data_IF_994916261503
#
_entry.id   IF_994916261503
#
_cell.length_a   1.000
_cell.length_b   1.000
_cell.length_c   1.000
_cell.angle_alpha   90.00
_cell.angle_beta   90.00
_cell.angle_gamma   90.00
#
_symmetry.space_group_name_H-M   'P 1'
#
loop_
_entity.id
_entity.type
_entity.pdbx_description
1 polymer ?
#
# COMPACT_ATOMS: atom_id res chain seq x y z
N UNK A 1 -22.07 -34.11 42.89
CA UNK A 1 -21.71 -32.41 43.85
C UNK A 1 -20.41 -32.31 43.18
N UNK A 2 -19.93 -31.36 42.55
CA UNK A 2 -18.32 -30.99 41.58
C UNK A 2 -18.89 -29.78 41.02
N UNK A 3 -18.92 -28.71 41.08
CA UNK A 3 -18.74 -27.62 40.03
C UNK A 3 -17.52 -27.10 40.03
N UNK A 4 -17.07 -26.84 38.75
CA UNK A 4 -15.54 -26.60 37.92
C UNK A 4 -15.97 -25.04 38.08
N UNK A 5 -15.25 -24.64 38.99
CA UNK A 5 -15.03 -22.87 39.08
C UNK A 5 -14.02 -22.33 37.38
N UNK A 6 -14.48 -22.04 36.71
CA UNK A 6 -13.24 -21.40 35.70
C UNK A 6 -13.56 -19.79 35.87
N UNK A 7 -12.23 -19.05 36.48
CA UNK A 7 -12.20 -17.79 36.72
C UNK A 7 -11.92 -17.39 34.81
N UNK A 8 -12.71 -17.00 34.26
CA UNK A 8 -12.38 -15.80 33.18
C UNK A 8 -11.70 -14.44 33.80
N UNK A 9 -10.35 -14.36 33.63
CA UNK A 9 -10.21 -13.05 34.01
C UNK A 9 -10.38 -12.19 32.37
N UNK A 10 -11.65 -10.98 32.62
CA UNK A 10 -11.67 -10.62 31.40
C UNK A 10 -11.04 -8.95 31.34
N UNK A 11 -9.88 -8.88 30.33
CA UNK A 11 -8.81 -8.30 29.75
C UNK A 11 -9.13 -6.56 30.27
N UNK A 12 -8.71 -5.30 30.83
CA UNK A 12 -9.26 -4.20 31.21
C UNK A 12 -9.80 -3.40 30.07
N UNK A 13 -8.90 -3.64 28.67
CA UNK A 13 -9.42 -3.20 27.49
C UNK A 13 -10.85 -3.69 26.76
N UNK A 14 -11.14 -4.39 27.15
CA UNK A 14 -12.39 -5.32 26.89
C UNK A 14 -13.72 -5.01 27.47
N UNK A 15 -13.65 -4.22 29.18
CA UNK A 15 -14.13 -3.54 29.93
C UNK A 15 -14.45 -1.98 29.24
N UNK A 16 -13.49 -1.34 29.38
CA UNK A 16 -13.47 0.25 28.53
C UNK A 16 -14.28 0.24 27.05
N UNK A 17 -14.13 -0.88 26.41
CA UNK A 17 -14.77 -0.91 25.19
C UNK A 17 -16.37 -1.09 25.39
N UNK A 18 -16.81 -1.84 26.17
CA UNK A 18 -17.91 -2.37 26.46
C UNK A 18 -19.11 -1.45 27.31
N UNK A 19 -17.61 -0.57 28.03
CA UNK A 19 -18.28 1.21 28.93
C UNK A 19 -18.16 2.35 27.94
N UNK A 20 -17.10 2.01 26.94
CA UNK A 20 -17.84 3.45 25.67
C UNK A 20 -19.00 3.28 25.32
N UNK A 21 -18.97 2.02 25.20
CA UNK A 21 -20.62 1.42 24.37
C UNK A 21 -21.76 1.76 24.88
N UNK A 22 -21.58 1.85 26.47
CA UNK A 22 -22.53 1.44 27.44
C UNK A 22 -23.87 2.77 27.39
N UNK A 23 -23.28 4.24 26.84
CA UNK A 23 -24.49 5.26 26.78
C UNK A 23 -25.28 5.19 25.20
N UNK A 24 -25.72 4.40 25.54
CA UNK A 24 -26.93 4.39 24.23
C UNK A 24 -27.74 3.11 24.77
N UNK A 25 -28.17 2.68 25.94
CA UNK A 25 -29.19 1.80 26.40
C UNK A 25 -30.44 1.94 26.67
N UNK A 26 -30.18 3.42 27.74
CA UNK A 26 -31.67 3.80 28.07
C UNK A 26 -32.19 4.95 27.19
N UNK A 27 -32.47 4.74 25.78
CA UNK A 27 -33.59 5.06 25.12
C UNK A 27 -34.22 4.48 23.88
N UNK A 28 -35.39 4.02 23.64
CA UNK A 28 -35.92 3.60 22.73
C UNK A 28 -35.93 4.31 21.48
N UNK A 29 -34.32 4.25 20.91
CA UNK A 29 -34.15 4.80 19.87
C UNK A 29 -34.18 3.79 18.81
N UNK A 30 -35.07 3.25 17.61
CA UNK A 30 -35.39 2.41 16.87
C UNK A 30 -34.08 2.24 15.97
N UNK A 31 -33.65 0.90 15.78
CA UNK A 31 -32.50 0.35 14.93
C UNK A 31 -33.05 0.47 13.54
N UNK A 32 -33.64 1.77 12.90
CA UNK A 32 -33.70 2.53 11.97
C UNK A 32 -32.40 3.31 11.09
N UNK A 33 -31.65 3.86 12.01
CA UNK A 33 -31.00 4.45 11.83
C UNK A 33 -29.37 4.32 11.55
N UNK A 34 -29.19 2.78 11.78
CA UNK A 34 -27.71 2.36 10.88
C UNK A 34 -27.96 1.22 9.66
N UNK A 35 -29.12 1.15 9.09
CA UNK A 35 -29.54 0.55 7.95
C UNK A 35 -28.99 1.01 6.61
N UNK A 36 -28.12 2.04 6.46
CA UNK A 36 -28.25 3.09 5.30
C UNK A 36 -26.51 2.47 5.30
N UNK A 37 -25.64 1.35 5.94
CA UNK A 37 -23.68 1.90 6.18
C UNK A 37 -23.35 0.45 5.48
N UNK A 38 -24.89 -0.62 4.84
CA UNK A 38 -24.63 -1.46 4.46
C UNK A 38 -24.62 -1.32 2.53
N UNK A 39 -23.69 -0.78 1.85
CA UNK A 39 -23.54 -0.74 0.76
C UNK A 39 -23.52 -2.01 -0.28
N UNK A 40 -24.71 -3.13 0.00
CA UNK A 40 -24.70 -4.23 -1.15
C UNK A 40 -25.13 -3.88 -2.23
N UNK A 41 -24.33 -3.41 -3.39
CA UNK A 41 -24.86 -3.38 -4.86
C UNK A 41 -25.31 -4.64 -5.35
N UNK A 42 -26.55 -4.91 -5.00
CA UNK A 42 -27.35 -6.16 -5.78
C UNK A 42 -28.37 -5.68 -7.10
N UNK A 43 -28.03 -4.75 -8.18
CA UNK A 43 -28.47 -4.15 -8.89
C UNK A 43 -27.74 -4.68 -10.22
N UNK A 44 -27.29 -5.20 -10.62
CA UNK A 44 -27.25 -5.93 -11.81
C UNK A 44 -28.24 -7.34 -12.42
N UNK A 45 -29.72 -6.92 -12.34
CA UNK A 45 -30.46 -8.05 -13.01
C UNK A 45 -31.00 -7.31 -14.52
N UNK A 46 -30.56 -8.30 -15.14
CA UNK A 46 -31.37 -8.01 -16.88
C UNK A 46 -32.66 -7.92 -16.50
N UNK A 47 -33.00 -6.73 -17.75
CA UNK A 47 -34.22 -6.43 -18.20
C UNK A 47 -33.99 -6.82 -19.63
N UNK A 48 -34.36 -7.71 -20.30
CA UNK A 48 -34.77 -7.86 -21.23
C UNK A 48 -35.85 -7.16 -21.48
N UNK A 49 -36.36 -6.62 -22.49
CA UNK A 49 -37.24 -6.12 -23.54
C UNK A 49 -36.88 -5.83 -24.89
N UNK A 50 -37.04 -7.00 -25.83
CA UNK A 50 -37.25 -6.72 -27.59
C UNK A 50 -37.19 -5.50 -28.21
N UNK A 51 -36.80 -5.42 -29.10
CA UNK A 51 -37.17 -4.68 -30.09
C UNK A 51 -36.76 -2.99 -29.78
N UNK A 52 -36.15 -2.32 -31.03
CA UNK A 52 -35.99 -1.82 -31.81
C UNK A 52 -34.72 -1.74 -32.74
N UNK A 53 -34.96 -2.15 -34.03
CA UNK A 53 -33.76 -1.46 -34.86
C UNK A 53 -33.74 -0.77 -35.87
N UNK A 54 -33.72 0.42 -35.21
CA UNK A 54 -32.74 1.81 -37.09
C UNK A 54 -32.56 3.13 -36.05
N UNK A 55 -31.95 3.69 -36.59
CA UNK A 55 -31.33 5.36 -36.28
C UNK A 55 -31.21 5.51 -35.07
N UNK A 56 -29.59 5.55 -34.47
CA UNK A 56 -29.30 6.85 -35.36
C UNK A 56 -27.45 6.79 -35.89
N UNK A 57 -27.05 6.91 -36.87
CA UNK A 57 -26.08 7.19 -37.35
C UNK A 57 -24.76 8.87 -37.11
N UNK A 58 -23.84 8.82 -37.11
CA UNK A 58 -22.91 9.56 -37.04
C UNK A 58 -22.26 10.57 -36.14
N UNK A 59 -21.43 9.99 -34.55
CA UNK A 59 -20.65 11.36 -35.09
C UNK A 59 -19.54 11.16 -33.94
N UNK A 60 -18.12 10.51 -34.73
CA UNK A 60 -16.79 10.97 -33.92
C UNK A 60 -16.15 10.63 -35.26
N UNK A 61 -16.11 10.73 -36.22
CA UNK A 61 -15.32 10.62 -37.56
C UNK A 61 -15.24 11.39 -38.46
N UNK A 62 -14.70 12.54 -37.80
CA UNK A 62 -12.92 13.30 -38.70
C UNK A 62 -12.15 13.94 -37.78
N UNK A 63 -10.70 14.17 -38.62
CA UNK A 63 -9.79 14.59 -37.68
C UNK A 63 -9.54 15.47 -37.99
N UNK A 64 -8.73 16.36 -37.80
CA UNK A 64 -7.37 17.01 -37.75
C UNK A 64 -6.79 17.88 -36.93
N UNK A 65 -5.52 17.74 -36.60
CA UNK A 65 -4.56 18.78 -36.19
C UNK A 65 -4.70 20.15 -35.15
N UNK A 66 -3.62 19.50 -34.15
CA UNK A 66 -2.77 20.07 -33.50
C UNK A 66 -2.10 19.73 -33.11
N UNK A 67 -0.94 19.54 -33.97
CA UNK A 67 0.47 19.35 -33.27
C UNK A 67 1.35 19.75 -32.27
N UNK A 68 1.20 19.35 -30.95
CA UNK A 68 2.23 20.19 -30.37
C UNK A 68 3.18 18.81 -30.02
N UNK A 69 4.50 18.36 -30.75
CA UNK A 69 5.28 17.10 -30.54
C UNK A 69 5.76 17.78 -29.23
N UNK A 70 5.78 17.14 -28.19
CA UNK A 70 7.02 16.77 -26.95
C UNK A 70 6.43 16.06 -25.93
N UNK A 71 5.21 14.55 -26.88
CA UNK A 71 4.97 13.47 -26.05
C UNK A 71 6.50 12.80 -25.50
N UNK A 72 6.27 12.62 -24.01
CA UNK A 72 7.50 11.72 -23.57
C UNK A 72 6.81 10.16 -23.86
N UNK A 73 6.89 10.08 -24.50
CA UNK A 73 6.91 8.56 -25.03
C UNK A 73 8.10 7.81 -24.72
N UNK A 74 8.24 7.63 -23.95
CA UNK A 74 8.93 6.23 -23.94
C UNK A 74 8.02 5.12 -24.17
N UNK A 75 8.14 4.82 -25.09
CA UNK A 75 7.76 3.54 -26.48
C UNK A 75 8.58 1.64 -25.35
N UNK A 76 8.70 1.92 -24.28
CA UNK A 76 8.65 0.13 -23.67
C UNK A 76 7.62 0.25 -22.10
N UNK A 77 6.63 0.70 -22.68
CA UNK A 77 5.56 0.17 -21.51
C UNK A 77 4.79 -1.33 -22.12
N UNK A 78 5.50 -2.26 -21.98
CA UNK A 78 5.52 -3.52 -21.98
C UNK A 78 4.21 -3.87 -21.13
N UNK A 79 3.58 -4.89 -22.27
CA UNK A 79 2.42 -5.59 -22.39
C UNK A 79 2.47 -6.36 -21.12
N UNK A 80 2.19 -5.35 -19.61
CA UNK A 80 1.64 -6.01 -18.20
C UNK A 80 0.58 -5.91 -18.45
N UNK A 81 0.09 -7.09 -18.88
CA UNK A 81 -1.34 -8.00 -19.06
C UNK A 81 -2.21 -8.55 -17.49
N UNK A 82 -1.18 -8.14 -16.28
CA UNK A 82 -1.13 -8.29 -15.02
C UNK A 82 -2.33 -7.50 -14.16
N UNK A 83 -3.43 -7.87 -13.49
CA UNK A 83 -3.97 -6.91 -12.42
C UNK A 83 -3.56 -6.54 -11.28
N UNK A 84 -2.28 -6.23 -11.48
CA UNK A 84 -1.20 -6.03 -10.13
C UNK A 84 -0.63 -4.61 -10.51
N UNK A 85 -0.10 -3.73 -9.49
CA UNK A 85 0.59 -3.07 -8.87
C UNK A 85 2.23 -3.60 -9.00
N UNK A 86 3.04 -2.35 -9.46
CA UNK A 86 4.67 -2.85 -9.54
C UNK A 86 5.52 -1.85 -9.29
N UNK A 87 6.11 -1.93 -7.61
CA UNK A 87 6.92 -0.86 -6.77
C UNK A 87 8.12 -0.71 -7.33
N UNK A 88 8.64 -0.02 -8.05
CA UNK A 88 10.26 0.11 -8.16
C UNK A 88 10.88 0.62 -7.32
N UNK A 89 12.07 -0.04 -7.08
CA UNK A 89 12.69 0.64 -5.46
C UNK A 89 14.24 0.94 -5.98
N UNK A 90 14.30 1.87 -5.73
CA UNK A 90 16.08 2.18 -6.09
C UNK A 90 16.57 2.48 -4.68
N UNK A 91 17.96 1.56 -4.33
CA UNK A 91 18.69 2.36 -3.15
C UNK A 91 19.60 2.71 -3.51
N UNK A 92 19.62 3.87 -2.44
CA UNK A 92 21.14 4.79 -2.65
C UNK A 92 21.86 3.90 -2.28
N UNK A 93 23.02 3.99 -3.73
CA UNK A 93 24.49 3.53 -2.47
C UNK A 93 25.46 4.97 -1.70
N UNK A 94 25.40 4.28 -0.56
CA UNK A 94 26.34 5.18 0.06
C UNK A 94 27.60 5.09 -0.01
N UNK A 95 27.91 6.35 -0.88
CA UNK A 95 29.01 6.85 -1.59
C UNK A 95 30.60 5.89 -1.40
N UNK A 96 30.81 6.32 -2.43
CA UNK A 96 32.16 5.38 -3.09
C UNK A 96 32.77 3.92 -2.45
N UNK A 97 32.51 3.70 -1.24
CA UNK A 97 33.02 2.74 -0.33
C UNK A 97 32.06 1.74 -0.12
N UNK A 98 30.68 1.16 -1.02
CA UNK A 98 29.97 0.12 -1.27
C UNK A 98 29.04 0.05 0.22
N UNK A 99 29.25 1.49 0.88
CA UNK A 99 28.66 1.09 2.58
C UNK A 99 27.05 0.80 2.54
N UNK A 100 26.28 0.47 1.40
CA UNK A 100 25.21 0.28 1.64
C UNK A 100 24.70 -0.90 0.64
N UNK A 101 25.30 -1.83 0.44
CA UNK A 101 25.13 -3.38 -0.28
C UNK A 101 23.86 -4.28 0.74
N UNK A 102 24.36 -3.81 1.60
CA UNK A 102 23.54 -5.01 2.57
C UNK A 102 22.26 -4.30 2.73
N UNK A 103 21.52 -3.15 2.66
CA UNK A 103 20.36 -2.50 2.78
C UNK A 103 19.76 -2.71 1.69
N UNK A 104 20.80 -3.11 0.01
CA UNK A 104 19.91 -3.61 -1.32
C UNK A 104 19.64 -4.80 -1.25
N UNK A 105 20.59 -5.36 -0.57
CA UNK A 105 21.06 -7.29 -0.53
C UNK A 105 19.04 -7.35 0.26
N UNK A 106 19.01 -6.57 1.04
CA UNK A 106 17.77 -6.79 2.34
C UNK A 106 16.37 -6.67 1.41
N UNK A 107 16.40 -5.83 0.87
CA UNK A 107 15.49 -5.28 -0.33
C UNK A 107 15.38 -6.61 -1.34
N UNK A 108 16.25 -6.95 -2.04
CA UNK A 108 16.13 -7.96 -2.89
C UNK A 108 15.85 -9.01 -2.63
N UNK A 109 16.01 -9.68 -1.14
CA UNK A 109 15.56 -10.64 -0.62
C UNK A 109 14.06 -10.73 -0.35
N UNK A 110 14.04 -9.32 0.22
CA UNK A 110 12.83 -9.51 0.77
C UNK A 110 11.42 -9.25 -0.56
N UNK A 111 12.03 -8.57 -1.53
CA UNK A 111 11.39 -8.53 -2.42
C UNK A 111 10.82 -9.87 -3.46
N UNK A 112 12.05 -10.73 -3.35
CA UNK A 112 11.97 -12.16 -3.69
C UNK A 112 11.05 -12.91 -3.43
N UNK A 113 10.99 -12.51 -1.54
CA UNK A 113 10.04 -13.41 -0.56
C UNK A 113 8.74 -12.87 -1.15
N UNK A 114 8.59 -11.63 -1.12
CA UNK A 114 7.27 -11.25 -1.57
C UNK A 114 6.68 -11.36 -2.95
N UNK A 115 7.35 -11.27 -3.67
CA UNK A 115 7.14 -11.31 -5.19
C UNK A 115 6.36 -12.82 -5.60
N UNK A 116 7.28 -13.80 -4.68
CA UNK A 116 6.86 -15.71 -4.47
C UNK A 116 5.44 -15.55 -4.26
N UNK A 117 5.30 -14.74 -3.09
CA UNK A 117 3.56 -14.96 -2.86
C UNK A 117 2.92 -14.31 -3.47
N UNK A 118 2.67 -13.01 -4.36
CA UNK A 118 2.20 -12.60 -5.26
C UNK A 118 1.62 -13.69 -6.63
N UNK A 119 2.67 -14.19 -7.26
CA UNK A 119 3.11 -15.45 -7.96
C UNK A 119 2.08 -16.52 -7.64
N UNK A 120 2.12 -16.92 -6.42
CA UNK A 120 1.23 -18.19 -6.01
C UNK A 120 -0.34 -17.72 -5.94
N UNK A 121 -0.22 -16.57 -5.45
CA UNK A 121 -1.92 -15.99 -5.43
C UNK A 121 -2.55 -15.25 -7.26
N UNK A 122 -1.39 -14.95 -7.91
CA UNK A 122 -2.19 -14.95 -9.16
C UNK A 122 -2.16 -16.27 -9.93
N UNK A 123 -1.68 -17.55 -9.88
CA UNK A 123 -1.54 -18.60 -10.35
C UNK A 123 -2.85 -19.15 -10.19
N UNK A 124 -2.92 -18.68 -8.43
CA UNK A 124 -4.38 -19.24 -8.17
C UNK A 124 -5.60 -18.88 -8.36
N UNK A 125 -5.66 -17.96 -8.73
CA UNK A 125 -6.35 -17.07 -9.12
C UNK A 125 -6.78 -17.02 -10.55
N UNK A 126 -6.04 -17.41 -11.48
CA UNK A 126 -5.97 -18.07 -12.78
C UNK A 126 -6.31 -19.39 -13.15
N UNK A 127 -6.07 -20.39 -12.30
CA UNK A 127 -6.72 -21.87 -12.24
C UNK A 127 -8.35 -21.87 -11.96
N UNK A 128 -9.11 -21.92 -12.97
CA UNK A 128 -10.61 -21.97 -12.62
C UNK A 128 -11.36 -22.34 -11.33
N UNK A 129 -12.00 -21.64 -10.49
CA UNK A 129 -12.29 -22.02 -9.61
C UNK A 129 -12.58 -23.47 -9.46
N UNK A 130 -12.18 -23.79 -8.19
CA UNK A 130 -12.48 -25.19 -7.76
C UNK A 130 -13.28 -26.14 -8.00
N UNK A 131 -13.53 -27.16 -9.03
CA UNK A 131 -14.28 -27.75 -8.51
C UNK A 131 -15.16 -28.28 -6.91
N UNK A 132 -16.13 -28.75 -6.78
CA UNK A 132 -17.07 -28.42 -5.75
C UNK A 132 -16.40 -29.84 -4.74
N UNK A 133 -15.73 -30.60 -5.19
CA UNK A 133 -14.91 -32.04 -4.78
C UNK A 133 -13.71 -31.33 -4.23
N UNK A 134 -12.73 -30.49 -4.70
CA UNK A 134 -11.45 -29.83 -4.47
C UNK A 134 -11.42 -29.45 -3.21
N UNK A 135 -12.89 -28.99 -2.36
CA UNK A 135 -12.82 -28.25 -1.11
C UNK A 135 -12.66 -29.02 -0.08
N UNK A 136 -12.97 -30.23 -0.50
CA UNK A 136 -12.85 -31.19 1.03
C UNK A 136 -11.15 -31.64 1.14
N UNK A 137 -10.42 -31.52 0.53
CA UNK A 137 -8.50 -31.37 1.27
C UNK A 137 -8.08 -29.85 1.57
N UNK A 138 -8.37 -29.37 2.47
CA UNK A 138 -7.42 -27.94 2.80
C UNK A 138 -6.89 -27.52 2.10
N UNK A 139 -7.28 -26.90 0.77
CA UNK A 139 -6.21 -25.98 -0.26
C UNK A 139 -6.33 -25.07 0.54
N UNK A 140 -5.37 -24.26 1.60
CA UNK A 140 -4.88 -23.05 1.75
C UNK A 140 -5.09 -22.24 0.45
N UNK A 141 -5.88 -21.12 0.72
CA UNK A 141 -6.24 -20.31 -0.28
C UNK A 141 -4.60 -19.25 -0.28
N UNK A 142 -4.56 -19.22 -0.95
CA UNK A 142 -2.93 -18.39 -1.46
C UNK A 142 -3.16 -16.72 -0.77
N UNK A 143 -2.49 -16.32 -0.55
CA UNK A 143 -2.79 -14.87 0.01
C UNK A 143 -1.58 -14.16 -0.23
N UNK A 144 -1.66 -12.48 -0.27
CA UNK A 144 -0.37 -11.94 -0.57
C UNK A 144 -0.71 -10.77 0.51
N UNK A 145 0.86 -10.38 0.57
CA UNK A 145 0.91 -9.13 1.65
C UNK A 145 0.62 -8.02 0.75
N UNK A 146 -0.27 -7.01 1.02
CA UNK A 146 -0.76 -5.73 0.96
C UNK A 146 0.28 -4.64 0.94
N UNK A 147 1.19 -4.80 1.70
CA UNK A 147 2.18 -4.14 1.86
C UNK A 147 3.36 -4.09 1.52
N UNK A 148 4.47 -3.24 1.42
CA UNK A 148 5.96 -4.23 1.70
C UNK A 148 7.00 -3.04 2.12
N UNK A 149 7.30 -4.01 3.45
CA UNK A 149 7.62 -3.15 4.65
C UNK A 149 9.28 -2.46 3.70
N UNK A 150 9.58 -1.27 5.26
CA UNK A 150 10.46 -0.64 4.15
C UNK A 150 11.42 -0.79 5.57
N UNK A 151 12.83 -0.93 5.16
CA UNK A 151 14.14 -1.15 6.46
C UNK A 151 14.79 0.10 6.82
N UNK A 152 15.16 0.00 8.19
CA UNK A 152 15.81 1.17 8.90
C UNK A 152 17.26 1.06 8.06
N UNK A 153 18.30 2.40 7.60
CA UNK A 153 19.03 2.19 7.29
C UNK A 153 20.47 1.79 7.73
N UNK A 154 20.33 2.01 9.18
CA UNK A 154 21.22 2.69 10.30
C UNK A 154 20.98 2.31 11.74
N UNK A 155 21.76 2.30 12.84
CA UNK A 155 21.41 2.27 13.51
C UNK A 155 21.60 3.67 14.29
N UNK A 156 20.34 4.60 14.81
CA UNK A 156 20.63 5.73 15.17
C UNK A 156 19.70 5.74 16.77
N UNK A 157 20.94 6.79 17.14
CA UNK A 157 20.39 6.34 18.98
C UNK A 157 19.95 7.86 18.82
N UNK A 158 18.46 8.04 19.44
CA UNK A 158 17.95 9.18 19.50
C UNK A 158 17.24 9.97 20.51
N UNK A 159 17.77 10.71 21.36
CA UNK A 159 17.77 11.04 22.49
C UNK A 159 17.00 12.58 23.38
N UNK A 160 17.00 13.66 22.61
CA UNK A 160 16.95 15.34 22.85
C UNK A 160 15.61 15.53 22.18
N UNK A 161 14.81 15.06 20.99
CA UNK A 161 13.96 15.96 20.54
C UNK A 161 12.92 14.70 20.67
N UNK A 162 11.37 14.90 20.41
CA UNK A 162 10.14 14.07 20.89
C UNK A 162 9.84 13.85 19.23
N UNK A 163 10.34 14.39 18.06
CA UNK A 163 10.28 14.00 16.69
C UNK A 163 11.47 13.75 15.93
N UNK A 164 11.44 12.84 15.05
CA UNK A 164 12.68 12.29 14.10
C UNK A 164 12.24 11.80 13.02
N UNK A 165 13.29 12.65 11.82
CA UNK A 165 12.44 12.35 10.33
C UNK A 165 13.15 11.00 9.96
N UNK A 166 13.05 9.53 10.01
CA UNK A 166 13.68 8.65 9.03
C UNK A 166 13.94 8.31 7.73
N UNK A 167 15.07 8.70 7.38
CA UNK A 167 15.52 8.67 6.28
C UNK A 167 15.72 6.78 5.82
N UNK A 168 14.81 6.68 4.68
CA UNK A 168 15.06 4.98 3.98
C UNK A 168 16.20 5.20 3.50
N UNK A 169 16.71 5.69 2.41
CA UNK A 169 17.45 5.78 1.68
C UNK A 169 17.18 4.76 0.55
N UNK A 170 15.78 5.32 -0.03
CA UNK A 170 15.28 4.69 -0.92
C UNK A 170 14.32 6.00 -1.71
N UNK A 171 14.53 5.53 -2.80
CA UNK A 171 13.50 6.19 -3.78
C UNK A 171 12.43 5.31 -4.59
N UNK A 172 11.57 5.75 -4.62
CA UNK A 172 10.64 4.55 -5.48
C UNK A 172 9.34 5.14 -6.72
N UNK A 173 8.78 4.46 -7.07
CA UNK A 173 7.74 4.83 -8.19
C UNK A 173 6.72 3.57 -8.40
N UNK A 174 5.59 3.81 -8.38
CA UNK A 174 4.60 2.64 -8.58
C UNK A 174 3.92 2.78 -9.81
N UNK A 175 3.70 2.07 -10.65
CA UNK A 175 2.75 1.79 -11.88
C UNK A 175 1.92 0.70 -11.72
N UNK A 176 0.60 0.96 -12.63
CA UNK A 176 -0.52 0.02 -12.61
C UNK A 176 -0.80 0.17 -13.95
N UNK A 177 -1.24 -0.97 -14.65
CA UNK A 177 -1.30 -1.14 -16.47
C UNK A 177 -0.70 0.14 -17.19
N UNK A 178 0.62 -0.04 -16.60
CA UNK A 178 1.95 0.64 -17.54
C UNK A 178 1.67 2.11 -17.19
N UNK A 179 0.95 3.06 -16.08
CA UNK A 179 0.99 4.13 -15.77
C UNK A 179 1.51 4.07 -14.68
N UNK A 180 2.52 5.68 -14.28
CA UNK A 180 2.21 5.85 -12.31
C UNK A 180 1.52 6.08 -12.18
N UNK A 181 1.26 5.77 -10.28
CA UNK A 181 0.04 6.15 -9.96
C UNK A 181 0.62 6.98 -8.69
N UNK A 182 0.05 6.94 -7.30
CA UNK A 182 0.35 7.49 -6.42
C UNK A 182 0.24 6.37 -5.55
N UNK A 183 0.37 6.09 -3.73
CA UNK A 183 0.54 5.57 -3.20
C UNK A 183 1.03 5.65 -2.02
N UNK A 184 0.68 4.52 -1.02
CA UNK A 184 0.47 5.33 0.59
C UNK A 184 2.31 4.84 1.26
N UNK A 185 2.61 5.67 2.51
CA UNK A 185 3.56 5.06 2.99
C UNK A 185 2.67 4.69 4.31
N UNK A 186 2.66 3.77 4.85
CA UNK A 186 1.67 3.82 6.39
C UNK A 186 2.78 3.17 7.53
N UNK A 187 2.51 3.12 8.19
CA UNK A 187 3.16 2.49 9.43
C UNK A 187 2.93 1.35 9.39
N UNK A 188 3.82 0.08 9.96
CA UNK A 188 3.37 -1.12 10.12
C UNK A 188 2.81 -1.35 11.27
N UNK A 189 1.63 -2.13 11.92
CA UNK A 189 0.80 -2.30 12.45
C UNK A 189 1.37 -2.48 14.21
N UNK A 190 2.46 -3.43 14.19
CA UNK A 190 3.06 -3.90 15.10
C UNK A 190 4.27 -2.20 15.84
N UNK A 191 4.09 -1.44 14.97
CA UNK A 191 5.31 -0.13 15.24
C UNK A 191 4.63 0.16 16.27
N UNK A 192 3.71 1.18 16.37
CA UNK A 192 3.00 1.69 17.39
C UNK A 192 2.45 1.03 18.70
N UNK A 193 2.75 -0.75 18.78
CA UNK A 193 2.28 -1.12 19.74
C UNK A 193 4.28 -1.63 20.22
N UNK A 194 5.15 -1.51 19.54
CA UNK A 194 6.61 -1.88 20.23
C UNK A 194 7.40 -1.14 20.64
N UNK A 195 7.02 0.05 19.91
CA UNK A 195 7.41 1.77 19.84
C UNK A 195 6.96 2.86 20.34
N UNK A 196 7.61 3.77 20.63
CA UNK A 196 6.88 4.82 20.58
C UNK A 196 6.39 5.86 19.91
N UNK A 197 7.12 5.62 18.84
CA UNK A 197 7.07 5.76 17.47
C UNK A 197 5.56 6.45 17.08
N UNK A 198 4.89 7.54 17.01
CA UNK A 198 3.83 7.57 15.94
C UNK A 198 4.17 8.59 14.28
N UNK A 199 3.63 8.12 13.27
CA UNK A 199 3.97 8.72 11.99
C UNK A 199 2.90 9.79 12.43
N UNK A 200 3.48 11.15 12.23
CA UNK A 200 3.21 12.76 12.34
C UNK A 200 2.23 12.82 11.38
N UNK A 201 2.37 13.02 10.00
CA UNK A 201 1.42 12.96 9.30
C UNK A 201 0.44 11.66 9.04
N UNK A 202 0.42 11.16 10.00
CA UNK A 202 -0.84 9.36 10.00
C UNK A 202 -0.79 8.45 9.11
N UNK A 203 -0.92 9.08 7.62
CA UNK A 203 -0.60 8.38 6.38
C UNK A 203 0.14 9.14 5.60
N UNK A 204 1.33 9.03 4.95
CA UNK A 204 1.98 9.60 4.03
C UNK A 204 1.52 9.16 2.59
N UNK A 205 1.35 10.45 2.03
CA UNK A 205 0.28 10.46 0.72
C UNK A 205 1.79 10.76 -0.36
N UNK A 206 2.32 9.11 -0.76
CA UNK A 206 3.09 9.64 -2.23
C UNK A 206 2.63 10.14 -3.73
N UNK A 207 2.55 11.02 -4.33
CA UNK A 207 2.14 11.68 -5.62
C UNK A 207 2.98 10.83 -6.84
N UNK A 208 2.31 10.57 -7.85
CA UNK A 208 2.87 9.28 -8.92
C UNK A 208 3.72 10.14 -9.26
N UNK A 209 4.42 11.28 -9.29
CA UNK A 209 5.22 11.82 -10.07
C UNK A 209 6.45 12.06 -8.84
N UNK A 210 6.40 11.76 -7.85
CA UNK A 210 7.28 12.00 -6.49
C UNK A 210 8.95 10.59 -6.84
N UNK A 211 10.01 11.55 -6.91
CA UNK A 211 11.35 10.66 -7.20
C UNK A 211 12.45 11.24 -6.30
N UNK A 212 12.16 11.53 -5.42
CA UNK A 212 12.72 11.95 -4.08
C UNK A 212 12.96 10.57 -3.09
N UNK A 213 13.50 10.82 -2.02
CA UNK A 213 13.64 9.96 -1.02
C UNK A 213 12.58 9.88 -0.20
N UNK A 214 12.17 8.36 0.05
CA UNK A 214 11.40 8.46 0.97
C UNK A 214 11.65 8.46 2.52
N UNK A 215 10.53 9.11 3.21
CA UNK A 215 11.49 9.68 4.76
C UNK A 215 10.06 9.57 5.44
N UNK A 216 9.89 8.80 6.37
CA UNK A 216 8.81 9.02 7.74
C UNK A 216 9.34 10.20 8.46
N UNK A 217 8.47 10.58 9.15
CA UNK A 217 8.25 11.54 9.86
C UNK A 217 7.34 11.00 11.25
N UNK A 218 8.12 10.72 12.54
CA UNK A 218 7.91 10.44 13.56
C UNK A 218 7.73 11.55 14.80
N UNK A 219 6.86 11.46 15.32
CA UNK A 219 6.65 11.97 16.72
C UNK A 219 7.13 10.28 17.51
N UNK A 220 7.82 11.16 18.90
CA UNK A 220 8.42 9.78 19.49
C UNK A 220 7.79 10.47 21.29
N UNK A 221 6.59 9.23 21.78
CA UNK A 221 6.60 9.83 22.46
C UNK A 221 7.59 9.32 23.81
N UNK A 222 7.86 10.10 24.81
CA UNK A 222 9.06 9.94 25.79
C UNK A 222 10.07 10.37 25.50
N UNK A 223 11.28 9.76 26.01
CA UNK A 223 12.40 11.00 26.10
C UNK A 223 13.59 10.29 25.45
N UNK A 224 13.87 8.85 25.20
CA UNK A 224 14.62 7.87 23.97
C UNK A 224 14.09 7.04 23.09
N UNK A 225 14.64 6.88 22.16
CA UNK A 225 13.86 5.87 21.11
C UNK A 225 15.49 5.76 20.16
N UNK A 226 15.81 3.92 20.27
CA UNK A 226 17.06 3.61 18.99
C UNK A 226 16.59 3.15 18.22
N UNK A 227 16.71 3.73 16.96
CA UNK A 227 16.15 3.14 15.48
C UNK A 227 17.40 2.29 15.16
N UNK A 228 16.98 0.64 14.65
CA UNK A 228 18.24 -0.80 14.85
C UNK A 228 18.02 -0.42 13.31
N UNK A 229 19.31 -0.89 12.88
CA UNK A 229 19.45 -1.27 11.43
C UNK A 229 18.98 -2.53 10.75
N UNK A 230 18.12 -2.13 9.75
CA UNK A 230 17.10 -3.96 9.32
C UNK A 230 15.69 -3.63 10.31
N UNK A 231 15.50 -3.29 10.93
CA UNK A 231 13.87 -3.15 11.64
C UNK A 231 13.29 -2.57 10.68
N UNK A 232 11.84 -2.92 10.68
CA UNK A 232 10.46 -2.51 9.70
C UNK A 232 9.72 -1.95 10.28
N UNK A 233 9.47 -0.55 10.20
CA UNK A 233 8.69 0.34 11.06
C UNK A 233 7.83 1.15 10.44
N UNK A 234 7.87 1.14 8.75
CA UNK A 234 6.91 1.26 7.84
C UNK A 234 6.90 0.63 6.67
N UNK A 235 5.53 0.56 5.74
CA UNK A 235 5.36 -0.12 4.58
C UNK A 235 5.02 0.69 3.54
N UNK A 236 5.07 0.66 2.30
CA UNK A 236 4.47 0.73 1.06
C UNK A 236 3.14 0.02 1.13
N UNK A 237 1.95 0.63 0.41
CA UNK A 237 1.09 0.26 -0.01
C UNK A 237 0.42 0.94 -1.29
N UNK A 238 -0.35 -0.14 -2.20
CA UNK A 238 -0.58 0.95 -3.33
C UNK A 238 -2.33 1.38 -2.97
N UNK A 239 -2.67 1.79 -3.85
CA UNK A 239 -3.63 2.77 -3.96
C UNK A 239 -4.99 2.02 -3.55
N UNK A 240 -4.86 0.42 -4.08
CA UNK A 240 -6.10 -0.35 -3.75
C UNK A 240 -5.43 -1.72 -3.01
N UNK A 241 -5.31 -1.82 -2.03
CA UNK A 241 -4.82 -2.68 -1.02
C UNK A 241 -5.51 -4.33 -1.33
N UNK A 242 -6.50 -4.20 -2.21
CA UNK A 242 -6.64 -5.12 -2.53
C UNK A 242 -6.56 -6.01 -3.98
N UNK A 243 -5.59 -4.77 -4.50
CA UNK A 243 -4.72 -5.72 -5.51
C UNK A 243 -3.44 -5.97 -5.36
N UNK A 244 -2.82 -7.05 -5.78
CA UNK A 244 -1.76 -7.93 -5.05
C UNK A 244 -0.38 -6.40 -5.76
N UNK A 245 0.47 -6.54 -5.38
CA UNK A 245 1.95 -5.92 -5.49
C UNK A 245 3.09 -6.27 -6.02
N UNK A 246 3.81 -6.27 -7.04
CA UNK A 246 5.07 -6.70 -7.14
C UNK A 246 5.87 -5.74 -6.98
N UNK A 247 7.24 -6.14 -6.46
CA UNK A 247 8.11 -4.68 -6.04
C UNK A 247 9.51 -5.71 -6.76
N UNK A 248 10.49 -4.40 -7.47
CA UNK A 248 11.38 -4.75 -8.18
C UNK A 248 12.40 -3.64 -8.09
N UNK A 249 13.77 -3.64 -7.65
CA UNK A 249 14.77 -3.46 -7.39
C UNK A 249 15.67 -2.96 -8.10
N UNK A 250 15.76 -1.74 -9.02
CA UNK A 250 16.45 -1.29 -9.77
C UNK A 250 17.94 -0.89 -9.38
N UNK A 251 18.31 -0.89 -10.46
CA UNK A 251 20.07 -0.52 -10.41
C UNK A 251 20.37 1.35 -10.64
N UNK A 252 19.11 1.70 -11.42
CA UNK A 252 19.56 3.27 -11.47
C UNK A 252 18.01 4.12 -11.40
N UNK A 253 18.43 5.12 -10.77
CA UNK A 253 17.51 6.22 -10.01
C UNK A 253 16.93 6.57 -11.98
N UNK A 254 16.90 6.56 -12.97
CA UNK A 254 16.74 6.55 -14.22
C UNK A 254 15.65 5.81 -15.04
N UNK A 255 15.54 4.82 -14.09
CA UNK A 255 14.71 3.50 -14.56
C UNK A 255 13.32 3.65 -13.58
N UNK A 256 13.29 4.97 -12.64
CA UNK A 256 12.18 5.40 -12.45
C UNK A 256 11.36 6.05 -12.99
N UNK A 257 12.07 6.28 -14.17
CA UNK A 257 11.55 7.57 -15.29
C UNK A 257 11.70 8.87 -14.42
N UNK A 258 12.96 9.40 -14.15
CA UNK A 258 13.26 10.60 -13.97
C UNK A 258 13.61 11.51 -14.99
N UNK A 259 13.72 11.34 -16.27
CA UNK A 259 13.68 12.01 -17.61
C UNK A 259 13.03 13.49 -17.66
N UNK A 260 12.06 13.58 -16.60
CA UNK A 260 10.38 14.60 -16.55
C UNK A 260 11.05 15.78 -15.59
N UNK A 261 11.98 16.87 -15.69
CA UNK A 261 12.07 18.04 -15.35
C UNK A 261 12.28 18.30 -13.99
N UNK A 262 11.75 18.02 -13.22
CA UNK A 262 10.94 18.03 -11.63
C UNK A 262 11.92 17.40 -10.49
N UNK A 263 13.20 16.58 -10.81
CA UNK A 263 14.65 16.04 -10.17
C UNK A 263 15.22 16.76 -9.72
N UNK A 264 15.34 18.66 -9.65
CA UNK A 264 16.19 19.41 -8.79
C UNK A 264 15.94 20.41 -8.16
N UNK A 265 14.63 20.11 -7.70
CA UNK A 265 14.39 21.43 -6.56
C UNK A 265 12.85 20.60 -6.14
N UNK A 266 12.79 20.35 -4.68
CA UNK A 266 11.47 20.66 -4.16
C UNK A 266 11.10 20.54 -2.66
N UNK A 267 11.81 21.64 -1.81
CA UNK A 267 10.85 21.90 -0.88
C UNK A 267 9.65 22.30 -1.23
N UNK A 268 8.90 22.53 -1.05
CA UNK A 268 7.32 23.45 -1.26
C UNK A 268 7.01 23.87 -2.55
N UNK A 269 6.17 22.78 -3.37
CA UNK A 269 5.76 23.12 -4.58
C UNK A 269 4.04 22.22 -4.64
N UNK A 270 3.41 23.00 -4.12
CA UNK A 270 2.25 23.88 -4.39
C UNK A 270 1.21 23.71 -3.58
N UNK A 271 1.25 25.27 -3.20
CA UNK A 271 -0.15 26.09 -2.47
C UNK A 271 0.06 26.15 -1.06
N UNK A 272 0.20 27.31 -0.65
CA UNK A 272 0.65 27.89 0.96
C UNK A 272 1.62 26.97 2.01
#
# INVERSE_FOLDING_TARGET
MGLIISYYLKPQSLQLLEDYMKPCINNNVSYSRYKDLYYYDNNFTDNNAINDTSKVTDACANANACADANACADANACDDDGNHYKLYIYVYNADTNGANSDLKNMYEESSNTHNAKVDSYLKSCSSKLLNAEEVEENKFVDCYDSGFDLFCPENIDWQTISSYMLDHHISCAMTYKGKFVGYYLYMRSSTPLKTPLRLANNVGIIDSGYRGTIKAYFDIRGSNFNFVKGHRYMQICPPNIGLPMKVVIVDSLSVLGVNNARSKGGYGSTGD
#
